data_IF_149745266178
#
_entry.id   IF_149745266178
#
_cell.length_a   1.000
_cell.length_b   1.000
_cell.length_c   1.000
_cell.angle_alpha   90.00
_cell.angle_beta   90.00
_cell.angle_gamma   90.00
#
_symmetry.space_group_name_H-M   'P 1'
#
loop_
_entity.id
_entity.type
_entity.pdbx_description
1 polymer ?
#
# COMPACT_ATOMS: atom_id res chain seq x y z
N UNK A 1 -46.23 14.25 47.01
CA UNK A 1 -44.94 15.14 46.06
C UNK A 1 -43.28 14.64 46.89
N UNK A 2 -42.65 13.34 46.07
CA UNK A 2 -41.85 13.40 45.54
C UNK A 2 -40.66 13.24 45.73
N UNK A 3 -40.37 12.12 45.91
CA UNK A 3 -38.90 11.79 46.17
C UNK A 3 -38.44 11.24 44.37
N UNK A 4 -36.55 11.86 44.50
CA UNK A 4 -36.20 10.35 43.29
C UNK A 4 -35.80 11.51 42.20
N UNK A 5 -35.03 12.19 42.18
CA UNK A 5 -34.26 12.06 40.87
C UNK A 5 -32.82 12.10 40.70
N UNK A 6 -32.90 11.05 39.60
CA UNK A 6 -31.54 10.32 39.63
C UNK A 6 -30.18 10.50 39.50
N UNK A 7 -29.05 10.51 40.24
CA UNK A 7 -27.58 10.66 39.46
C UNK A 7 -27.41 10.13 38.63
N UNK A 8 -27.82 10.88 37.65
CA UNK A 8 -27.25 10.51 35.99
C UNK A 8 -25.64 10.49 35.91
N UNK A 9 -25.11 9.08 35.97
CA UNK A 9 -23.93 8.47 36.32
C UNK A 9 -23.52 8.81 34.19
N UNK A 10 -22.89 10.08 34.49
CA UNK A 10 -22.09 10.32 32.96
C UNK A 10 -20.94 9.20 32.78
N UNK A 11 -21.10 8.08 32.36
CA UNK A 11 -20.15 7.57 32.06
C UNK A 11 -19.12 7.65 30.71
N UNK A 12 -18.31 8.06 31.37
CA UNK A 12 -17.07 8.45 30.59
C UNK A 12 -16.55 7.42 29.96
N UNK A 13 -16.91 7.28 29.03
CA UNK A 13 -16.42 6.30 27.70
C UNK A 13 -14.67 6.95 27.44
N UNK A 14 -14.00 6.19 27.92
CA UNK A 14 -12.33 5.94 28.09
C UNK A 14 -12.63 5.84 26.67
N UNK A 15 -12.42 6.65 25.76
CA UNK A 15 -11.82 6.68 24.43
C UNK A 15 -10.14 5.85 24.39
N UNK A 16 -10.30 4.63 24.19
CA UNK A 16 -9.64 3.71 23.64
C UNK A 16 -8.43 4.74 22.90
N UNK A 17 -7.00 4.62 22.84
CA UNK A 17 -6.17 5.54 22.20
C UNK A 17 -6.16 4.45 20.58
N UNK A 18 -6.62 5.37 19.60
CA UNK A 18 -7.11 4.43 18.22
C UNK A 18 -5.11 4.33 17.78
N UNK A 19 -5.22 2.99 18.17
CA UNK A 19 -3.58 2.57 17.71
C UNK A 19 -3.36 2.36 16.17
N UNK A 20 -2.93 3.56 15.67
CA UNK A 20 -2.37 3.89 14.04
C UNK A 20 -1.47 2.77 13.98
N UNK A 21 -2.10 1.22 13.65
CA UNK A 21 -1.04 0.03 12.86
C UNK A 21 -1.02 0.58 12.07
N UNK A 22 0.59 0.66 11.84
CA UNK A 22 1.01 0.92 9.98
C UNK A 22 0.69 -0.08 9.25
N UNK A 23 -0.56 0.21 8.38
CA UNK A 23 -0.77 -0.40 7.65
C UNK A 23 0.38 -1.64 7.03
N UNK A 24 0.45 -2.93 6.73
CA UNK A 24 2.21 -3.75 6.24
C UNK A 24 1.52 -3.31 4.84
N UNK A 25 2.63 -2.88 4.18
CA UNK A 25 2.50 -2.38 2.84
C UNK A 25 2.22 -3.76 2.17
N UNK A 26 1.30 -4.39 2.07
CA UNK A 26 0.64 -5.44 0.95
C UNK A 26 1.79 -5.96 -0.18
N UNK A 27 2.26 -6.69 0.02
CA UNK A 27 3.66 -7.51 -0.98
C UNK A 27 2.60 -7.21 -2.92
N UNK A 28 2.77 -5.85 -3.32
CA UNK A 28 2.45 -5.99 -4.78
C UNK A 28 2.40 -7.19 -5.29
N UNK A 29 1.40 -7.65 -6.18
CA UNK A 29 0.91 -8.57 -6.84
C UNK A 29 1.47 -8.59 -8.08
N UNK A 30 3.01 -8.58 -8.24
CA UNK A 30 3.25 -8.19 -9.31
C UNK A 30 4.14 -9.94 -10.02
N UNK A 31 4.12 -9.97 -11.08
CA UNK A 31 4.91 -11.45 -11.67
C UNK A 31 5.48 -10.81 -13.09
N UNK A 32 6.45 -11.81 -13.56
CA UNK A 32 7.47 -11.63 -14.77
C UNK A 32 5.75 -11.60 -15.55
N UNK A 33 6.25 -10.65 -16.82
CA UNK A 33 5.10 -10.77 -17.83
C UNK A 33 4.26 -9.06 -17.50
N UNK A 34 3.80 -9.05 -16.05
CA UNK A 34 2.82 -7.72 -15.76
C UNK A 34 3.44 -6.62 -16.40
N UNK A 35 2.27 -5.67 -16.71
CA UNK A 35 2.70 -4.41 -17.78
C UNK A 35 2.76 -3.81 -16.24
N UNK A 36 3.40 -2.92 -15.81
CA UNK A 36 3.38 -1.79 -14.82
C UNK A 36 4.13 -0.41 -15.11
N UNK A 37 3.97 0.27 -14.54
CA UNK A 37 3.89 1.44 -14.71
C UNK A 37 5.01 2.32 -13.08
N UNK A 38 5.40 3.26 -13.02
CA UNK A 38 6.51 3.58 -12.15
C UNK A 38 5.32 4.71 -11.32
N UNK A 39 5.57 4.26 -9.76
CA UNK A 39 4.97 5.44 -9.00
C UNK A 39 5.52 6.77 -8.98
N UNK A 40 5.31 7.94 -9.61
CA UNK A 40 5.67 8.98 -9.44
C UNK A 40 6.01 9.30 -10.13
N UNK A 41 6.69 8.77 -11.32
CA UNK A 41 6.96 8.70 -12.49
C UNK A 41 6.51 8.51 -13.64
N UNK A 42 5.87 9.23 -14.54
CA UNK A 42 5.57 9.41 -15.92
C UNK A 42 6.39 8.94 -17.00
N UNK A 43 7.54 9.37 -17.01
CA UNK A 43 8.56 9.66 -18.22
C UNK A 43 8.45 8.41 -19.09
N UNK A 44 8.74 7.44 -17.81
CA UNK A 44 9.18 5.70 -18.56
C UNK A 44 8.38 5.29 -18.70
N UNK A 45 6.80 5.52 -19.17
CA UNK A 45 5.21 5.17 -19.68
C UNK A 45 5.20 3.82 -18.87
N UNK A 46 4.65 3.13 -20.17
CA UNK A 46 4.00 1.31 -19.10
C UNK A 46 5.48 0.59 -19.66
N UNK A 47 5.95 -0.03 -18.47
CA UNK A 47 7.00 -1.16 -18.85
C UNK A 47 6.46 -2.93 -18.74
N UNK A 48 7.27 -3.94 -19.12
CA UNK A 48 6.70 -5.49 -19.18
C UNK A 48 7.76 -6.01 -18.18
N UNK A 49 7.31 -6.18 -16.70
CA UNK A 49 8.44 -7.30 -16.06
C UNK A 49 8.78 -8.60 -16.84
N UNK A 50 10.22 -8.44 -16.97
CA UNK A 50 10.98 -9.06 -17.29
C UNK A 50 11.35 -10.24 -16.53
N UNK A 51 11.86 -9.91 -15.16
CA UNK A 51 11.79 -10.82 -13.99
C UNK A 51 12.20 -10.34 -13.07
N UNK A 52 12.00 -11.09 -11.69
CA UNK A 52 11.88 -10.99 -10.58
C UNK A 52 12.89 -11.31 -9.93
N UNK A 53 13.80 -10.22 -8.69
CA UNK A 53 14.82 -10.77 -8.20
C UNK A 53 14.02 -12.34 -6.99
N UNK A 54 15.30 -13.27 -7.08
CA UNK A 54 14.83 -14.27 -5.77
C UNK A 54 14.62 -13.78 -4.48
N UNK A 55 14.76 -12.24 -3.90
CA UNK A 55 14.30 -11.84 -3.15
C UNK A 55 13.18 -11.55 -3.12
N UNK A 56 12.63 -11.08 -3.85
CA UNK A 56 11.24 -10.67 -3.95
C UNK A 56 11.16 -9.39 -3.86
N UNK A 57 11.97 -8.38 -3.82
CA UNK A 57 11.95 -6.81 -3.41
C UNK A 57 12.12 -5.67 -5.02
N UNK A 58 13.17 -6.42 -6.15
CA UNK A 58 13.14 -6.02 -7.29
C UNK A 58 12.76 -6.77 -8.34
N UNK A 59 12.35 -5.57 -9.14
CA UNK A 59 11.74 -6.61 -10.93
C UNK A 59 12.57 -5.52 -11.72
N UNK A 60 12.97 -6.45 -12.91
CA UNK A 60 13.38 -6.03 -14.31
C UNK A 60 12.68 -4.94 -14.63
N UNK A 61 12.42 -4.50 -15.51
CA UNK A 61 11.47 -3.72 -16.05
C UNK A 61 11.63 -3.21 -17.43
N UNK A 62 11.36 -3.86 -18.82
CA UNK A 62 11.48 -3.45 -19.86
C UNK A 62 10.47 -2.31 -20.57
N UNK A 63 11.06 -1.10 -20.16
CA UNK A 63 10.21 0.17 -20.90
C UNK A 63 10.60 0.47 -22.22
N UNK A 64 9.99 1.08 -23.35
CA UNK A 64 9.98 1.65 -24.80
C UNK A 64 11.47 2.00 -25.17
N UNK A 65 12.31 2.49 -24.19
CA UNK A 65 14.04 2.74 -24.31
C UNK A 65 14.60 2.36 -23.22
N UNK A 66 14.06 1.71 -22.11
CA UNK A 66 14.96 1.43 -21.31
C UNK A 66 14.70 0.28 -20.62
N UNK A 67 16.07 -0.50 -20.02
CA UNK A 67 15.87 -1.76 -19.18
C UNK A 67 16.58 -1.34 -17.68
N UNK A 68 15.81 -1.89 -16.73
CA UNK A 68 16.44 -1.69 -15.64
C UNK A 68 16.16 -2.47 -14.56
N UNK A 69 16.61 -2.06 -13.03
CA UNK A 69 15.57 -2.80 -11.60
C UNK A 69 15.21 -1.76 -11.21
N UNK A 70 13.87 -1.81 -10.65
CA UNK A 70 12.90 -1.04 -10.02
C UNK A 70 12.35 -2.19 -8.66
N UNK A 71 12.26 -1.51 -7.53
CA UNK A 71 11.41 -1.99 -6.33
C UNK A 71 10.31 -2.10 -6.73
N UNK A 72 10.13 -3.34 -6.58
CA UNK A 72 8.34 -3.68 -6.76
C UNK A 72 7.36 -2.68 -5.61
N UNK A 73 7.68 -2.15 -4.77
CA UNK A 73 6.96 -1.21 -4.40
C UNK A 73 6.72 0.34 -4.79
N UNK A 74 7.97 0.67 -6.06
CA UNK A 74 7.80 1.48 -6.69
C UNK A 74 7.06 1.57 -7.90
N UNK A 75 6.69 0.07 -8.33
CA UNK A 75 5.74 -0.21 -9.37
C UNK A 75 3.99 -0.50 -8.93
N UNK A 76 3.35 -0.17 -10.25
CA UNK A 76 2.05 -0.05 -10.08
C UNK A 76 1.46 -0.94 -11.39
N UNK A 77 0.62 -2.16 -10.96
CA UNK A 77 0.14 -3.34 -12.22
C UNK A 77 -0.69 -2.53 -12.84
N UNK A 78 -1.09 -2.29 -14.37
CA UNK A 78 -1.79 -1.63 -14.63
C UNK A 78 -2.95 -2.46 -15.73
N UNK A 79 -2.35 -4.20 -15.90
CA UNK A 79 -3.06 -4.89 -16.34
C UNK A 79 -3.04 -6.20 -15.70
#
# INVERSE_FOLDING_TARGET
MSTLIDEEKEMDEELLPMIHIPNPRVKPEINAGNHVKIIGNQDYGIGTVVRIDPDGRLAEVAFKNHIGWWSLYDLEKVK
#
